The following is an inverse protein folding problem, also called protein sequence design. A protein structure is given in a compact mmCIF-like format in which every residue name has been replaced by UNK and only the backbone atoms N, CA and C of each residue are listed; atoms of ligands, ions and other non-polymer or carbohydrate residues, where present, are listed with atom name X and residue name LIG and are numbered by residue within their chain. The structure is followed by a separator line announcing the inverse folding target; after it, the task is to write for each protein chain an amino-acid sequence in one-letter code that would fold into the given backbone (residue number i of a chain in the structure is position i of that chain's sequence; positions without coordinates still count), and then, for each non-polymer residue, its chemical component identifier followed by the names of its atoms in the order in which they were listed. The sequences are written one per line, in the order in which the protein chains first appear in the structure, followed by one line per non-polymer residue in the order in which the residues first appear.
data_IF_590919568098
#
_entry.id   IF_590919568098
#
_cell.length_a   1.000
_cell.length_b   1.000
_cell.length_c   1.000
_cell.angle_alpha   90.00
_cell.angle_beta   90.00
_cell.angle_gamma   90.00
#
_symmetry.space_group_name_H-M   'P 1'
#
loop_
_entity.id
_entity.type
_entity.pdbx_description
1 polymer ?
#
# COMPACT_ATOMS: atom_id res chain seq x y z
N UNK A 1 7.87 16.80 -10.16
CA UNK A 1 6.98 16.31 -9.09
C UNK A 1 7.15 16.14 -7.31
N UNK A 2 6.61 16.37 -6.61
CA UNK A 2 7.07 16.58 -5.07
C UNK A 2 6.50 14.76 -4.94
N UNK A 3 7.59 14.23 -3.24
CA UNK A 3 7.10 13.01 -3.31
C UNK A 3 5.75 13.03 -2.78
N UNK A 4 4.88 11.73 -3.22
CA UNK A 4 3.42 11.85 -2.44
C UNK A 4 3.81 10.83 -1.77
N UNK A 5 3.12 11.60 0.24
CA UNK A 5 3.60 10.77 0.90
C UNK A 5 2.26 10.14 1.25
N UNK A 6 1.00 10.16 0.43
CA UNK A 6 -0.28 9.37 0.64
C UNK A 6 -0.07 8.34 0.52
N UNK A 7 0.78 7.37 -0.31
CA UNK A 7 1.45 6.09 -0.57
C UNK A 7 1.64 5.24 0.90
N UNK A 8 2.07 5.91 1.48
CA UNK A 8 3.04 5.59 2.90
C UNK A 8 1.50 5.26 3.94
N UNK A 9 1.82 4.54 4.97
CA UNK A 9 1.02 3.88 6.24
C UNK A 9 1.02 4.64 6.82
N UNK A 10 -0.10 5.63 8.14
CA UNK A 10 0.22 6.67 9.04
C UNK A 10 1.69 6.06 9.79
N UNK A 11 1.94 5.05 9.86
CA UNK A 11 3.37 4.52 11.01
C UNK A 11 4.41 5.03 10.03
N UNK A 12 4.74 5.01 8.73
CA UNK A 12 5.42 5.04 7.80
C UNK A 12 5.81 6.69 7.68
N UNK A 13 4.52 7.18 7.22
CA UNK A 13 4.53 8.77 6.75
C UNK A 13 4.93 9.28 8.24
N UNK A 14 4.64 8.84 9.50
CA UNK A 14 5.31 9.66 10.61
C UNK A 14 6.67 9.55 11.12
N UNK A 15 7.29 8.21 11.06
CA UNK A 15 8.42 7.89 11.31
C UNK A 15 9.38 8.86 10.20
N UNK A 16 9.06 8.22 8.77
CA UNK A 16 9.42 9.41 7.69
C UNK A 16 9.67 10.65 7.78
N UNK A 17 8.77 11.45 8.39
CA UNK A 17 8.35 13.05 8.52
C UNK A 17 9.46 13.64 9.92
N UNK A 18 9.36 12.56 11.20
CA UNK A 18 10.40 12.67 12.09
C UNK A 18 11.45 13.04 11.71
N UNK A 19 12.00 12.08 11.12
CA UNK A 19 13.39 11.52 10.40
C UNK A 19 13.85 12.46 9.25
N UNK A 20 13.28 12.93 8.28
CA UNK A 20 14.02 13.88 7.39
C UNK A 20 13.18 15.33 7.59
N UNK A 21 12.14 15.97 8.42
CA UNK A 21 11.80 16.91 8.48
C UNK A 21 12.43 17.49 10.33
N UNK A 22 12.47 16.55 10.95
CA UNK A 22 12.89 17.30 12.73
C UNK A 22 14.20 15.99 12.86
N UNK A 23 15.03 15.39 11.63
CA UNK A 23 16.04 14.97 11.93
C UNK A 23 16.81 14.09 12.82
N UNK A 24 15.28 13.65 13.72
CA UNK A 24 15.86 12.87 14.73
C UNK A 24 16.32 11.86 14.81
N UNK A 25 17.19 11.04 15.96
CA UNK A 25 18.02 9.82 15.77
C UNK A 25 16.68 8.35 15.62
N UNK A 26 17.50 7.81 15.79
CA UNK A 26 16.24 6.16 15.18
C UNK A 26 16.00 5.85 16.48
N UNK A 27 16.63 6.43 17.89
CA UNK A 27 16.17 6.79 18.97
C UNK A 27 15.38 7.44 19.70
N UNK A 28 15.76 8.90 19.24
CA UNK A 28 14.50 10.07 19.06
C UNK A 28 12.89 9.34 19.05
N UNK A 29 13.12 9.11 17.87
CA UNK A 29 11.70 8.34 16.93
C UNK A 29 11.18 7.26 17.44
N UNK A 30 12.32 6.29 18.09
CA UNK A 30 11.26 5.72 19.16
C UNK A 30 11.03 5.33 20.40
N UNK A 31 11.76 6.33 21.09
CA UNK A 31 11.08 7.27 22.20
C UNK A 31 9.56 7.79 21.96
N UNK A 32 9.57 8.69 20.95
CA UNK A 32 8.02 9.58 20.65
C UNK A 32 6.79 8.88 20.78
N UNK A 33 7.28 7.75 19.49
CA UNK A 33 6.01 6.56 18.77
C UNK A 33 5.73 5.43 19.74
N UNK A 34 6.50 5.53 20.91
CA UNK A 34 6.43 3.91 22.15
C UNK A 34 7.38 3.09 20.81
N UNK A 35 7.87 2.72 19.99
CA UNK A 35 8.59 1.92 19.22
C UNK A 35 9.92 1.36 19.43
N UNK A 36 10.57 0.35 19.74
CA UNK A 36 12.00 0.03 19.85
C UNK A 36 12.78 0.56 18.42
N UNK A 37 14.05 1.42 18.90
CA UNK A 37 14.59 1.98 17.56
C UNK A 37 14.90 1.02 16.59
N UNK A 38 15.08 -0.12 16.28
CA UNK A 38 14.92 -1.01 15.35
C UNK A 38 13.78 -1.01 14.93
N UNK A 39 12.77 -1.37 15.13
CA UNK A 39 11.36 -1.17 14.87
C UNK A 39 11.35 0.12 14.10
N UNK A 40 11.79 1.27 14.32
CA UNK A 40 11.11 2.97 13.77
C UNK A 40 12.75 2.54 12.89
N UNK A 41 14.09 2.39 12.29
CA UNK A 41 14.88 2.07 11.31
C UNK A 41 14.01 1.04 10.36
N UNK A 42 12.99 0.30 10.58
CA UNK A 42 13.25 -1.02 10.05
C UNK A 42 11.68 -0.11 9.16
N UNK A 43 10.96 0.35 9.78
CA UNK A 43 9.46 1.39 9.10
C UNK A 43 10.23 2.58 7.94
N UNK A 44 11.32 3.10 9.05
CA UNK A 44 12.17 4.00 8.03
C UNK A 44 12.08 3.82 6.56
N UNK A 45 13.13 2.53 6.65
CA UNK A 45 13.60 1.80 5.24
C UNK A 45 12.60 1.51 4.61
N UNK A 46 11.33 0.84 4.84
CA UNK A 46 10.00 0.27 4.16
C UNK A 46 9.40 1.68 3.74
N UNK A 47 9.32 2.52 4.30
CA UNK A 47 8.87 4.12 3.75
C UNK A 47 9.80 4.17 2.42
N UNK A 48 11.20 4.50 2.81
CA UNK A 48 11.95 5.04 1.59
C UNK A 48 11.97 4.17 0.62
N UNK A 49 11.87 2.51 0.84
CA UNK A 49 11.92 1.83 -0.54
C UNK A 49 10.69 2.06 -1.10
N UNK A 50 9.27 2.13 -0.80
CA UNK A 50 7.93 2.19 -1.02
C UNK A 50 8.07 3.72 -2.11
N UNK A 51 8.78 4.73 -1.53
CA UNK A 51 8.61 5.74 -2.18
C UNK A 51 9.50 5.75 -3.27
N UNK A 52 10.88 5.12 -3.11
CA UNK A 52 11.32 4.57 -4.35
C UNK A 52 10.90 4.09 -5.43
N UNK A 53 10.34 3.00 -5.03
CA UNK A 53 9.23 2.03 -6.31
C UNK A 53 8.61 3.32 -6.58
N UNK A 54 7.73 4.38 -5.94
CA UNK A 54 6.93 4.89 -6.36
C UNK A 54 7.55 5.89 -7.67
N UNK A 55 8.53 6.56 -7.10
CA UNK A 55 9.53 7.08 -8.11
C UNK A 55 9.84 6.47 -9.34
N UNK A 56 10.43 5.22 -9.67
CA UNK A 56 10.53 4.36 -10.58
C UNK A 56 9.53 3.85 -11.41
N UNK A 57 8.14 3.84 -10.66
CA UNK A 57 7.17 3.81 -11.53
C UNK A 57 6.54 4.95 -12.32
N UNK A 58 6.14 5.89 -11.65
CA UNK A 58 5.92 7.25 -12.05
C UNK A 58 7.04 7.99 -12.97
N UNK A 59 8.57 8.23 -12.16
CA UNK A 59 9.13 9.47 -12.98
C UNK A 59 10.08 8.82 -13.65
N UNK A 60 10.91 7.30 -13.44
CA UNK A 60 11.74 6.73 -14.94
C UNK A 60 10.92 6.11 -15.48
N UNK A 61 10.05 5.80 -15.72
CA UNK A 61 9.18 4.83 -16.48
C UNK A 61 7.65 6.06 -16.40
N UNK A 62 7.47 7.36 -17.28
CA UNK A 62 6.72 7.60 -17.03
C UNK A 62 5.18 6.98 -17.85
N UNK A 63 5.50 6.56 -19.15
CA UNK A 63 4.61 5.32 -19.88
C UNK A 63 3.78 4.39 -19.17
N UNK A 64 3.72 4.32 -17.85
CA UNK A 64 3.14 3.41 -16.84
C UNK A 64 1.99 4.09 -16.25
N UNK A 65 1.88 5.35 -16.74
CA UNK A 65 0.47 6.64 -16.35
C UNK A 65 -0.20 6.53 -17.51
N UNK A 66 0.44 6.24 -18.88
CA UNK A 66 -0.54 6.27 -19.99
C UNK A 66 -1.76 5.75 -19.87
N UNK A 67 -3.16 6.29 -21.06
CA UNK A 67 -4.06 5.27 -20.49
C UNK A 67 -4.22 4.41 -21.70
N UNK A 68 -4.55 3.13 -21.08
CA UNK A 68 -4.34 2.17 -22.33
C UNK A 68 -6.00 1.69 -22.40
N UNK A 69 -6.75 1.98 -24.09
CA UNK A 69 -7.77 1.03 -24.00
C UNK A 69 -7.59 0.45 -24.69
N UNK A 70 -7.85 -1.12 -23.98
CA UNK A 70 -8.45 -2.32 -24.27
C UNK A 70 -9.32 -2.61 -24.35
N UNK A 71 -10.40 -3.25 -25.32
CA UNK A 71 -11.53 -3.43 -24.95
C UNK A 71 -12.04 -4.45 -24.36
N UNK A 72 -12.67 -4.91 -22.89
CA UNK A 72 -13.03 -5.82 -22.28
C UNK A 72 -14.87 -6.28 -21.78
N UNK A 73 -15.51 -7.71 -22.15
CA UNK A 73 -16.13 -7.92 -21.73
C UNK A 73 -16.27 -7.69 -20.20
N UNK A 74 -17.24 -8.02 -19.83
CA UNK A 74 -18.27 -8.34 -18.63
C UNK A 74 -17.26 -9.52 -18.04
N UNK A 75 -17.26 -10.17 -18.61
CA UNK A 75 -16.80 -11.84 -18.09
C UNK A 75 -15.10 -11.90 -18.10
N UNK A 76 -14.37 -11.02 -19.28
CA UNK A 76 -13.32 -11.40 -19.08
C UNK A 76 -12.35 -10.61 -18.15
N UNK A 77 -13.25 -9.00 -17.69
CA UNK A 77 -13.02 -7.72 -16.38
C UNK A 77 -13.25 -8.82 -15.07
N UNK A 78 -14.36 -10.09 -15.05
CA UNK A 78 -14.66 -10.62 -13.51
C UNK A 78 -13.10 -11.90 -13.91
N UNK A 79 -12.65 -12.37 -14.45
CA UNK A 79 -11.73 -13.24 -14.68
C UNK A 79 -10.14 -12.20 -13.87
N UNK A 80 -10.16 -11.05 -14.72
CA UNK A 80 -9.20 -10.04 -14.48
C UNK A 80 -8.84 -9.59 -12.86
N UNK A 81 -10.46 -9.33 -12.40
CA UNK A 81 -11.13 -9.09 -10.83
C UNK A 81 -10.31 -10.29 -10.16
N UNK A 82 -10.52 -11.67 -10.65
CA UNK A 82 -9.45 -12.79 -9.74
C UNK A 82 -8.32 -13.24 -10.21
N UNK A 83 -8.15 -12.84 -10.72
CA UNK A 83 -6.09 -12.59 -10.96
C UNK A 83 -5.93 -11.70 -10.05
N UNK A 84 -6.43 -10.56 -9.81
CA UNK A 84 -5.78 -9.47 -9.04
C UNK A 84 -5.81 -9.76 -7.84
N UNK A 85 -6.86 -10.15 -7.06
CA UNK A 85 -7.27 -11.27 -6.07
C UNK A 85 -6.60 -12.46 -5.61
N UNK A 86 -5.94 -13.00 -6.50
CA UNK A 86 -4.92 -13.96 -6.38
C UNK A 86 -3.58 -13.44 -6.05
N UNK A 87 -3.03 -12.13 -6.78
CA UNK A 87 -1.96 -11.22 -6.98
C UNK A 87 -2.07 -10.65 -5.18
N UNK A 88 -2.84 -10.18 -5.05
CA UNK A 88 -3.26 -9.76 -3.44
C UNK A 88 -3.23 -10.82 -2.39
N UNK A 89 -3.18 -11.67 -2.20
CA UNK A 89 -3.13 -13.02 -1.44
C UNK A 89 -2.10 -13.46 -1.71
N UNK A 90 -1.20 -13.05 -3.13
CA UNK A 90 0.14 -13.72 -2.76
C UNK A 90 1.08 -12.23 -1.88
N UNK A 91 0.52 -11.02 -1.90
CA UNK A 91 1.43 -10.14 -1.57
C UNK A 91 1.20 -10.36 -0.14
N UNK A 92 -0.17 -10.85 0.38
CA UNK A 92 -0.42 -10.65 1.61
C UNK A 92 0.40 -11.91 2.65
N UNK A 93 0.43 -13.36 1.33
CA UNK A 93 1.18 -14.62 2.51
C UNK A 93 2.80 -14.02 3.43
N UNK A 94 3.10 -13.09 3.08
CA UNK A 94 4.53 -13.27 4.10
C UNK A 94 4.48 -11.77 5.01
N UNK A 95 2.99 -11.42 4.90
CA UNK A 95 3.01 -10.93 6.47
C UNK A 95 2.11 -11.55 7.57
N UNK A 96 2.94 -11.20 8.60
CA UNK A 96 2.39 -11.89 9.84
C UNK A 96 1.19 -11.20 10.78
N UNK A 97 0.53 -11.76 11.50
CA UNK A 97 -0.07 -10.88 12.07
C UNK A 97 -0.02 -9.92 13.13
N UNK A 98 1.33 -10.00 13.71
CA UNK A 98 1.45 -9.27 14.68
C UNK A 98 2.59 -8.08 14.26
N UNK A 99 3.09 -8.03 12.83
CA UNK A 99 3.99 -7.30 12.76
C UNK A 99 3.23 -5.87 12.88
N UNK A 100 4.14 -5.06 13.36
CA UNK A 100 3.77 -3.16 13.71
C UNK A 100 3.18 -2.97 12.55
N UNK A 101 3.66 -2.95 11.87
CA UNK A 101 3.07 -2.67 10.03
C UNK A 101 3.12 -3.52 8.84
N UNK A 102 2.23 -3.95 9.08
CA UNK A 102 1.73 -4.85 8.09
C UNK A 102 1.14 -4.95 6.22
N UNK A 103 0.96 -3.62 6.38
CA UNK A 103 0.50 -3.00 5.10
C UNK A 103 1.90 -1.99 4.99
N UNK A 104 2.60 -1.78 5.60
CA UNK A 104 4.10 -1.18 4.92
C UNK A 104 5.21 -2.34 4.49
N UNK A 105 5.02 -3.22 4.57
CA UNK A 105 5.55 -4.64 3.82
C UNK A 105 5.15 -4.48 2.34
N UNK A 106 3.58 -4.49 2.15
CA UNK A 106 3.47 -4.40 0.38
C UNK A 106 4.38 -3.74 -0.60
N UNK A 107 4.97 -3.77 -1.69
CA UNK A 107 5.19 -2.86 -2.82
C UNK A 107 4.33 -1.98 -3.10
N UNK A 108 4.38 -1.01 -3.76
CA UNK A 108 4.39 0.09 -4.39
C UNK A 108 3.02 -0.59 -5.24
N UNK A 109 3.71 -1.72 -5.82
CA UNK A 109 2.60 -2.44 -6.98
C UNK A 109 1.40 -2.95 -6.31
N UNK A 110 1.22 -3.10 -4.67
CA UNK A 110 0.45 -3.64 -4.33
C UNK A 110 -0.76 -2.31 -4.28
N UNK A 111 -0.15 -1.16 -4.38
CA UNK A 111 -1.57 -0.04 -4.49
C UNK A 111 -2.01 0.19 -5.93
N UNK A 112 -1.55 -0.13 -6.72
CA UNK A 112 -1.50 0.23 -7.79
C UNK A 112 -2.88 -1.01 -8.36
N UNK A 113 -2.71 -2.47 -8.03
CA UNK A 113 -3.49 -3.37 -7.94
C UNK A 113 -4.77 -3.01 -7.14
N UNK A 114 -4.85 -2.89 -5.84
CA UNK A 114 -5.74 -2.31 -4.80
C UNK A 114 -6.34 -1.11 -5.44
N UNK A 115 -6.05 -0.42 -5.96
CA UNK A 115 -6.79 1.17 -7.28
C UNK A 115 -7.57 0.25 -8.18
N UNK A 116 -6.48 -0.50 -8.78
CA UNK A 116 -7.46 -1.50 -10.09
C UNK A 116 -8.44 -2.46 -9.75
N UNK A 117 -8.16 -3.13 -8.57
CA UNK A 117 -9.43 -3.92 -8.06
C UNK A 117 -10.82 -2.69 -7.69
N UNK A 118 -10.28 -1.93 -7.14
CA UNK A 118 -12.41 -1.02 -6.60
C UNK A 118 -12.46 -0.43 -8.20
N UNK A 119 -11.46 0.09 -8.74
CA UNK A 119 -12.11 0.31 -10.54
C UNK A 119 -12.88 -0.55 -11.27
N UNK A 120 -12.37 -1.80 -11.31
CA UNK A 120 -13.30 -2.80 -12.12
C UNK A 120 -14.33 -3.43 -11.48
N UNK A 121 -14.45 -3.57 -9.89
CA UNK A 121 -15.78 -3.68 -8.95
C UNK A 121 -16.60 -2.47 -9.67
N UNK A 122 -16.07 -1.23 -9.48
CA UNK A 122 -17.39 0.15 -9.84
C UNK A 122 -17.77 -0.29 -10.94
N UNK A 123 -16.80 -0.40 -12.18
CA UNK A 123 -17.39 -0.44 -13.73
C UNK A 123 -18.34 -1.70 -13.42
N UNK A 124 -18.04 -3.09 -12.92
CA UNK A 124 -18.66 -4.36 -12.82
C UNK A 124 -20.31 -4.13 -12.36
N UNK A 125 -19.89 -3.39 -10.74
CA UNK A 125 -21.26 -3.71 -9.98
C UNK A 125 -21.96 -2.53 -9.32
N UNK A 126 -21.45 -1.43 -9.75
CA UNK A 126 -21.97 0.09 -9.89
C UNK A 126 -21.18 0.28 -8.08
N UNK A 127 -20.93 -0.76 -7.41
CA UNK A 127 -20.19 -0.10 -5.69
C UNK A 127 -19.39 -0.80 -5.91
N UNK A 128 -18.50 -0.84 -4.61
CA UNK A 128 -17.01 -1.18 -4.15
C UNK A 128 -17.61 -2.71 -3.21
N UNK A 129 -17.57 -4.22 -3.75
CA UNK A 129 -18.43 -5.27 -2.98
C UNK A 129 -17.12 -5.23 -1.73
N UNK A 130 -16.01 -5.59 -2.50
CA UNK A 130 -15.21 -6.31 -1.31
C UNK A 130 -13.76 -4.53 -1.05
N UNK A 131 -13.14 -4.24 -0.47
CA UNK A 131 -12.29 -3.93 -0.05
C UNK A 131 -11.17 -4.24 -0.45
N UNK A 132 -10.24 -3.86 -0.98
CA UNK A 132 -8.61 -4.39 -1.02
C UNK A 132 -7.81 -4.26 0.17
N UNK A 133 -7.40 -5.02 0.54
CA UNK A 133 -6.30 -5.46 1.78
C UNK A 133 -4.78 -4.68 1.36
N UNK A 134 -4.90 -4.17 0.19
CA UNK A 134 -3.50 -3.59 -0.18
C UNK A 134 -3.19 -1.93 -0.28
N UNK A 135 -4.54 -1.01 0.22
CA UNK A 135 -4.28 0.31 0.21
C UNK A 135 -4.23 0.51 1.88
N UNK A 136 -3.61 1.71 2.64
CA UNK A 136 -3.82 2.00 3.90
C UNK A 136 -5.01 3.45 3.85
N UNK A 137 -5.98 2.75 4.16
CA UNK A 137 -6.63 3.41 4.31
C UNK A 137 -6.83 3.63 5.82
N UNK A 138 -7.44 4.93 6.34
CA UNK A 138 -7.81 4.75 7.67
C UNK A 138 -8.51 4.16 8.48
N UNK A 139 -9.51 3.45 7.57
CA UNK A 139 -10.33 2.28 7.92
C UNK A 139 -9.66 1.01 7.92
N UNK A 140 -8.30 0.43 7.66
CA UNK A 140 -7.71 -0.40 7.36
C UNK A 140 -7.62 -1.24 9.25
N UNK A 141 -7.55 -0.59 10.20
CA UNK A 141 -7.88 -0.91 11.35
C UNK A 141 -9.42 -1.82 11.76
N UNK A 142 -10.45 -1.56 10.95
CA UNK A 142 -11.75 -1.95 11.21
C UNK A 142 -12.07 -3.25 10.42
N UNK A 143 -11.13 -3.74 9.35
CA UNK A 143 -11.71 -4.94 8.49
C UNK A 143 -10.41 -5.86 8.73
N UNK A 144 -9.57 -6.25 9.57
CA UNK A 144 -9.00 -7.05 10.06
C UNK A 144 -9.78 -7.92 11.37
N UNK A 145 -10.34 -7.47 11.95
CA UNK A 145 -10.94 -8.40 12.53
C UNK A 145 -12.36 -9.31 12.69
N UNK A 146 -12.89 -8.69 11.24
CA UNK A 146 -14.39 -9.04 10.80
C UNK A 146 -14.00 -10.16 9.81
N UNK A 147 -13.05 -10.67 9.35
CA UNK A 147 -13.34 -11.34 7.53
C UNK A 147 -12.11 -12.41 7.77
N UNK A 148 -11.66 -13.29 8.81
CA UNK A 148 -11.28 -14.61 8.67
C UNK A 148 -11.79 -15.57 10.19
N UNK A 149 -12.83 -15.34 10.29
CA UNK A 149 -13.91 -16.35 11.09
C UNK A 149 -14.21 -17.26 9.53
#
# INVERSE_FOLDING_TARGET
MEQDLSILTPLQKEVYQWKVEQKKSYKGVAEELGLSPDVARRVYLRACRRLREWKNYHLDHPENDEPVAIPFTRGELEVLLGALHAFEKRLLRPIRRNDTDPYGMLPYAGLVAGELCERIQLHLYGEIQRHTKLRPDETSEITLMDNFL
#
